data_IF_274873446985
#
_entry.id   IF_274873446985
#
_cell.length_a   1.000
_cell.length_b   1.000
_cell.length_c   1.000
_cell.angle_alpha   90.00
_cell.angle_beta   90.00
_cell.angle_gamma   90.00
#
_symmetry.space_group_name_H-M   'P 1'
#
loop_
_entity.id
_entity.type
_entity.pdbx_description
1 polymer ?
#
# COMPACT_ATOMS: atom_id res chain seq x y z
N UNK A 1 17.38 -18.99 20.33
CA UNK A 1 16.50 -18.72 18.95
C UNK A 1 16.95 -17.41 18.27
N UNK A 2 17.42 -16.61 19.06
CA UNK A 2 17.56 -14.93 19.18
C UNK A 2 18.15 -14.82 17.48
N UNK A 3 19.65 -15.31 17.31
CA UNK A 3 19.84 -15.55 15.61
C UNK A 3 18.82 -15.77 14.56
N UNK A 4 17.78 -16.53 14.51
CA UNK A 4 17.10 -16.69 13.86
C UNK A 4 15.53 -15.36 14.09
N UNK A 5 15.14 -15.16 15.12
CA UNK A 5 13.72 -14.35 15.10
C UNK A 5 14.68 -12.62 15.67
N UNK A 6 15.54 -12.19 15.09
CA UNK A 6 15.94 -10.55 15.33
C UNK A 6 14.95 -9.84 15.53
N UNK A 7 14.00 -9.47 14.56
CA UNK A 7 12.53 -8.79 14.35
C UNK A 7 12.00 -9.18 15.57
N UNK A 8 11.87 -9.14 16.71
CA UNK A 8 11.18 -9.76 17.74
C UNK A 8 11.95 -9.66 18.97
N UNK A 9 13.37 -9.64 19.00
CA UNK A 9 14.40 -9.66 19.78
C UNK A 9 14.96 -8.03 20.41
N UNK A 10 14.64 -7.67 21.70
CA UNK A 10 15.44 -6.37 22.04
C UNK A 10 16.95 -6.52 21.88
N UNK A 11 17.82 -5.80 22.06
CA UNK A 11 18.94 -5.75 22.10
C UNK A 11 19.56 -6.00 23.36
N UNK A 12 18.71 -5.82 24.57
CA UNK A 12 19.26 -7.21 26.01
C UNK A 12 19.04 -8.41 25.32
N UNK A 13 18.67 -8.81 24.53
CA UNK A 13 18.23 -10.28 24.12
C UNK A 13 16.34 -11.10 24.81
N UNK A 14 16.04 -9.93 25.40
CA UNK A 14 14.37 -9.99 25.46
C UNK A 14 13.53 -10.32 24.80
N UNK A 15 12.40 -10.63 24.71
CA UNK A 15 11.05 -10.54 24.31
C UNK A 15 10.22 -10.67 24.90
N UNK A 16 8.77 -9.96 24.19
CA UNK A 16 7.58 -10.01 24.88
C UNK A 16 6.49 -11.34 23.77
N UNK A 17 6.56 -12.33 24.75
CA UNK A 17 6.07 -13.46 23.92
C UNK A 17 4.10 -13.76 24.41
N UNK A 18 3.41 -14.09 23.19
CA UNK A 18 2.18 -14.27 23.04
C UNK A 18 1.90 -15.87 22.74
N UNK A 19 1.41 -16.52 24.04
CA UNK A 19 1.68 -18.01 23.56
C UNK A 19 -0.01 -18.27 23.29
N UNK A 20 0.02 -19.21 22.21
CA UNK A 20 -0.82 -19.54 21.55
C UNK A 20 -1.10 -21.55 22.29
N UNK A 21 -2.14 -21.62 22.78
CA UNK A 21 -2.03 -22.93 23.27
C UNK A 21 -2.59 -24.04 22.18
N UNK A 22 -1.72 -25.19 22.97
CA UNK A 22 -2.04 -26.40 22.20
C UNK A 22 -3.15 -26.98 22.06
N UNK A 23 -4.07 -26.82 22.76
CA UNK A 23 -5.74 -27.28 22.05
C UNK A 23 -6.64 -25.48 21.69
N UNK A 24 -5.64 -24.83 21.12
CA UNK A 24 -6.23 -23.66 20.59
C UNK A 24 -7.43 -24.24 18.95
N UNK A 25 -7.37 -25.41 18.62
CA UNK A 25 -7.99 -26.11 17.70
C UNK A 25 -9.57 -25.58 17.77
N UNK A 26 -9.66 -26.09 19.42
CA UNK A 26 -11.19 -26.02 19.61
C UNK A 26 -11.59 -24.73 19.28
N UNK A 27 -10.82 -23.70 19.53
CA UNK A 27 -11.18 -22.10 19.54
C UNK A 27 -10.81 -21.21 18.90
N UNK A 28 -10.92 -19.99 18.87
CA UNK A 28 -10.84 -19.08 17.74
C UNK A 28 -9.80 -18.78 17.69
N UNK A 29 -8.69 -19.74 18.22
CA UNK A 29 -7.02 -19.66 18.24
C UNK A 29 -6.36 -20.32 16.65
N UNK A 30 -7.56 -21.72 16.35
CA UNK A 30 -7.27 -22.80 15.38
C UNK A 30 -6.30 -22.50 14.44
N UNK A 31 -7.65 -21.13 13.74
CA UNK A 31 -6.70 -21.10 12.45
C UNK A 31 -5.26 -20.55 12.53
N UNK A 32 -5.02 -19.07 13.49
CA UNK A 32 -3.58 -19.05 13.97
C UNK A 32 -2.66 -20.24 14.16
N UNK A 33 -3.01 -20.71 15.30
CA UNK A 33 -2.22 -21.96 15.34
C UNK A 33 -1.59 -22.64 13.95
N UNK A 34 -2.71 -23.34 13.47
CA UNK A 34 -2.06 -23.85 11.78
C UNK A 34 -0.99 -23.41 11.22
N UNK A 35 -1.38 -21.84 11.24
CA UNK A 35 -0.66 -20.93 10.28
C UNK A 35 0.93 -20.66 10.88
N UNK A 36 0.84 -20.83 12.60
CA UNK A 36 2.38 -20.91 12.91
C UNK A 36 3.01 -22.03 12.33
N UNK A 37 1.72 -23.42 12.72
CA UNK A 37 2.92 -24.71 12.20
C UNK A 37 3.01 -25.06 11.05
N UNK A 38 2.30 -24.50 9.44
CA UNK A 38 2.66 -24.10 8.64
C UNK A 38 3.85 -23.58 8.83
N UNK A 39 4.10 -22.27 9.03
CA UNK A 39 5.29 -21.63 8.95
C UNK A 39 6.62 -22.21 9.56
N UNK A 40 6.28 -23.20 10.67
CA UNK A 40 7.34 -24.13 11.31
C UNK A 40 7.24 -24.62 10.35
N UNK A 41 6.69 -25.34 9.72
CA UNK A 41 6.94 -26.56 8.18
C UNK A 41 7.97 -25.83 7.31
N UNK A 42 7.89 -24.41 7.07
CA UNK A 42 8.32 -24.05 5.99
C UNK A 42 9.82 -23.62 6.70
N UNK A 43 9.59 -22.63 7.70
CA UNK A 43 11.28 -21.76 8.18
C UNK A 43 11.91 -22.73 9.44
N UNK A 44 11.41 -23.85 9.82
CA UNK A 44 12.07 -24.07 11.64
C UNK A 44 11.92 -23.27 12.38
N UNK A 45 10.72 -22.16 12.17
CA UNK A 45 10.55 -21.30 13.32
C UNK A 45 9.35 -21.70 13.79
N UNK A 46 8.76 -21.79 14.85
CA UNK A 46 7.80 -22.13 15.60
C UNK A 46 7.11 -20.45 15.95
N UNK A 47 7.21 -19.50 15.35
CA UNK A 47 6.61 -18.17 15.71
C UNK A 47 6.50 -17.15 14.76
N UNK A 48 5.61 -16.36 14.58
CA UNK A 48 5.55 -15.25 13.53
C UNK A 48 5.43 -13.94 14.36
N UNK A 49 5.92 -12.52 13.73
CA UNK A 49 5.45 -11.14 14.32
C UNK A 49 4.12 -11.36 14.99
N UNK A 50 3.59 -10.60 15.60
CA UNK A 50 2.34 -9.88 15.49
C UNK A 50 2.20 -8.53 15.96
N UNK A 51 1.57 -8.04 15.24
CA UNK A 51 1.40 -6.54 15.55
C UNK A 51 -0.17 -6.10 15.59
N UNK A 52 -0.34 -5.14 16.10
CA UNK A 52 -1.75 -4.59 15.89
C UNK A 52 -2.36 -4.09 14.29
N UNK A 53 -3.34 -4.54 13.82
CA UNK A 53 -3.31 -4.34 12.50
C UNK A 53 -4.69 -2.76 12.73
N UNK A 54 -3.87 -1.72 12.49
CA UNK A 54 -4.09 -0.39 12.37
C UNK A 54 -3.20 0.39 11.47
N UNK A 55 -4.11 2.01 11.42
CA UNK A 55 -2.85 3.01 10.86
C UNK A 55 -2.66 3.25 12.09
N UNK A 56 -1.35 4.37 12.11
CA UNK A 56 -0.78 5.08 12.91
C UNK A 56 -1.95 6.47 13.46
N UNK A 57 -2.59 6.02 15.19
CA UNK A 57 -2.93 7.44 14.99
C UNK A 57 -4.89 6.44 14.94
N UNK A 58 -4.92 5.46 14.31
CA UNK A 58 -6.29 4.54 14.74
C UNK A 58 -6.75 3.39 15.48
N UNK A 59 -7.84 2.96 15.90
CA UNK A 59 -7.77 1.88 17.08
C UNK A 59 -7.42 1.22 16.13
N UNK A 60 -7.15 -0.38 16.77
CA UNK A 60 -7.49 -1.95 15.86
C UNK A 60 -8.85 -2.04 15.50
N UNK A 61 -8.66 -2.52 14.22
CA UNK A 61 -9.96 -3.03 13.42
C UNK A 61 -10.53 -3.38 14.17
N UNK A 62 -11.96 -3.41 13.91
CA UNK A 62 -13.11 -4.49 14.58
C UNK A 62 -14.04 -5.37 13.66
N UNK A 63 -14.21 -4.13 12.33
CA UNK A 63 -15.15 -4.87 11.39
C UNK A 63 -14.58 -5.16 10.03
N UNK A 64 -15.12 -6.23 9.33
CA UNK A 64 -14.42 -6.36 7.85
C UNK A 64 -14.56 -5.23 7.18
N UNK A 65 -15.12 -4.28 6.84
CA UNK A 65 -15.06 -3.20 6.28
C UNK A 65 -13.98 -2.72 7.16
N UNK A 66 -13.57 -1.69 8.20
CA UNK A 66 -12.46 -1.67 8.85
C UNK A 66 -11.02 -2.21 8.42
N UNK A 67 -11.19 -3.83 8.40
CA UNK A 67 -9.94 -4.38 7.63
C UNK A 67 -9.71 -4.01 6.35
N UNK A 68 -10.92 -3.94 4.84
CA UNK A 68 -10.44 -3.87 3.53
C UNK A 68 -9.87 -2.57 3.64
N UNK A 69 -10.71 -1.60 4.48
CA UNK A 69 -10.27 0.17 4.35
C UNK A 69 -9.04 0.35 4.89
N UNK A 70 -8.27 -0.54 6.11
CA UNK A 70 -7.14 0.00 6.80
C UNK A 70 -6.06 -0.85 5.51
N UNK A 71 -6.32 -1.94 4.99
CA UNK A 71 -5.15 -2.92 4.11
C UNK A 71 -5.21 -1.93 2.99
N UNK A 72 -6.25 -1.45 2.37
CA UNK A 72 -6.04 -0.57 1.17
C UNK A 72 -5.29 1.03 1.67
N UNK A 73 -5.61 1.52 2.52
CA UNK A 73 -5.18 2.46 3.23
C UNK A 73 -3.45 2.55 3.64
N UNK A 74 -2.92 1.02 3.91
CA UNK A 74 -1.40 0.75 3.91
C UNK A 74 -0.55 0.80 2.57
N UNK A 75 -1.13 1.13 1.62
CA UNK A 75 -0.48 1.59 0.30
C UNK A 75 0.32 0.66 -0.17
N UNK A 76 -0.04 -0.61 -0.69
CA UNK A 76 0.91 -1.95 -0.31
C UNK A 76 2.03 -2.42 0.28
N UNK A 77 2.10 -1.67 1.33
CA UNK A 77 2.69 -2.08 2.87
C UNK A 77 2.65 -3.24 2.83
N UNK A 78 1.07 -3.88 2.93
CA UNK A 78 0.98 -5.30 3.23
C UNK A 78 0.36 -5.96 2.15
N UNK A 79 0.94 -7.57 1.90
CA UNK A 79 1.32 -8.09 0.95
C UNK A 79 -0.77 -8.55 0.24
N UNK A 80 -1.04 -9.12 1.46
CA UNK A 80 -2.25 -9.82 1.48
C UNK A 80 -3.27 -9.60 2.90
N UNK A 81 -4.51 -9.28 2.59
CA UNK A 81 -5.43 -9.61 3.82
C UNK A 81 -6.32 -11.37 4.01
N UNK A 82 -6.05 -12.15 4.85
CA UNK A 82 -6.72 -12.64 4.92
C UNK A 82 -7.55 -12.67 5.84
N UNK A 83 -8.99 -12.72 5.36
CA UNK A 83 -10.57 -12.10 6.23
C UNK A 83 -11.49 -13.32 5.85
N UNK A 84 -11.99 -13.83 6.84
CA UNK A 84 -13.37 -14.78 6.72
C UNK A 84 -12.85 -16.21 5.54
N UNK A 85 -11.76 -16.93 6.16
CA UNK A 85 -11.45 -17.87 4.84
C UNK A 85 -11.30 -17.19 3.48
N UNK A 86 -11.03 -15.79 3.18
CA UNK A 86 -10.60 -15.18 1.92
C UNK A 86 -9.53 -14.56 1.79
N UNK A 87 -8.21 -14.90 1.04
CA UNK A 87 -6.91 -14.12 0.81
C UNK A 87 -7.53 -13.04 -0.20
N UNK A 88 -7.31 -11.66 0.31
CA UNK A 88 -7.33 -10.30 -0.48
C UNK A 88 -5.91 -10.22 -1.13
N UNK A 89 -6.00 -9.56 -2.13
CA UNK A 89 -4.31 -8.95 -2.47
C UNK A 89 -4.84 -7.31 -3.21
N UNK A 90 -4.12 -7.03 -3.35
CA UNK A 90 -4.27 -5.59 -4.53
C UNK A 90 -3.79 -6.17 -5.84
N UNK A 91 -4.61 -5.34 -6.93
CA UNK A 91 -4.36 -5.69 -8.33
C UNK A 91 -3.09 -5.05 -8.65
N UNK A 92 -1.84 -5.85 -9.40
CA UNK A 92 -0.91 -5.58 -9.52
C UNK A 92 -0.73 -4.60 -10.65
N UNK A 93 -0.20 -2.99 -11.29
CA UNK A 93 0.11 -2.31 -11.69
C UNK A 93 0.06 -2.66 -13.23
N UNK A 94 0.96 -3.49 -13.59
CA UNK A 94 0.98 -4.55 -15.00
C UNK A 94 -0.59 -5.32 -15.38
N UNK A 95 -0.95 -5.54 -14.54
CA UNK A 95 -2.32 -6.46 -15.13
C UNK A 95 -3.57 -4.65 -15.67
N UNK A 96 -3.53 -3.55 -15.20
CA UNK A 96 -4.08 -2.94 -15.91
C UNK A 96 -3.41 -2.36 -17.09
N UNK A 97 -1.81 -2.62 -17.22
CA UNK A 97 -0.99 -1.99 -18.52
C UNK A 97 -2.08 -3.08 -19.59
N UNK A 98 -1.56 -4.39 -19.07
CA UNK A 98 -2.46 -5.51 -20.01
C UNK A 98 -3.24 -5.51 -20.28
N UNK A 99 -4.68 -5.21 -19.51
CA UNK A 99 -5.72 -4.85 -19.84
C UNK A 99 -5.76 -3.59 -20.96
N UNK A 100 -5.16 -2.60 -20.54
CA UNK A 100 -5.35 -1.35 -21.66
C UNK A 100 -4.82 -1.44 -23.06
N UNK A 101 -4.28 -2.82 -23.09
CA UNK A 101 -3.12 -3.09 -24.61
C UNK A 101 -1.75 -2.44 -24.51
N UNK A 102 -1.07 -2.09 -23.20
CA UNK A 102 0.00 -1.22 -23.32
C UNK A 102 0.12 -0.21 -22.61
N UNK A 103 0.85 -0.16 -22.04
CA UNK A 103 1.31 1.52 -20.78
C UNK A 103 1.02 2.62 -21.53
N UNK A 104 1.35 3.29 -22.69
CA UNK A 104 0.74 4.35 -23.28
C UNK A 104 -0.97 4.44 -23.27
N UNK A 105 -1.94 3.54 -23.23
CA UNK A 105 -3.15 3.03 -23.59
C UNK A 105 -3.61 3.36 -22.19
N UNK A 106 -2.96 3.35 -21.05
CA UNK A 106 -3.81 3.71 -19.58
C UNK A 106 -4.43 4.82 -19.74
N UNK A 107 -5.71 5.00 -19.44
CA UNK A 107 -6.50 6.04 -18.99
C UNK A 107 -6.67 6.28 -17.85
N UNK A 108 -6.21 6.81 -16.79
CA UNK A 108 -6.49 7.09 -15.25
C UNK A 108 -7.86 7.46 -14.83
N UNK A 109 -8.10 7.51 -13.58
CA UNK A 109 -8.91 7.77 -13.08
C UNK A 109 -8.56 8.32 -11.79
N UNK A 110 -8.87 10.00 -11.47
CA UNK A 110 -9.10 10.23 -9.79
C UNK A 110 -9.68 9.22 -9.14
N UNK A 111 -9.32 8.90 -7.84
CA UNK A 111 -9.67 8.16 -6.64
C UNK A 111 -10.72 9.29 -5.99
N UNK A 112 -10.11 10.77 -5.93
CA UNK A 112 -10.99 11.51 -5.18
C UNK A 112 -10.42 12.46 -5.61
N UNK A 113 -10.76 13.67 -5.08
CA UNK A 113 -10.76 15.07 -5.24
C UNK A 113 -9.48 15.45 -4.20
N UNK A 114 -8.45 16.13 -4.67
CA UNK A 114 -7.35 16.18 -3.83
C UNK A 114 -6.79 17.55 -3.68
N UNK A 115 -6.19 18.29 -2.79
CA UNK A 115 -5.44 19.15 -2.60
C UNK A 115 -3.77 19.24 -2.66
N UNK A 116 -2.92 19.77 -3.11
CA UNK A 116 -1.62 19.99 -3.47
C UNK A 116 -0.71 20.67 -2.43
N UNK A 117 0.47 20.56 -1.96
CA UNK A 117 1.09 21.44 -1.16
C UNK A 117 2.66 21.54 -1.79
N UNK A 118 3.16 22.34 -1.99
CA UNK A 118 4.99 21.95 -2.92
C UNK A 118 5.76 22.85 -2.22
N UNK A 119 6.25 22.74 -1.20
CA UNK A 119 7.54 23.14 -0.63
C UNK A 119 9.10 23.35 -1.25
N UNK A 120 9.51 24.83 -0.91
CA UNK A 120 11.14 24.92 -1.74
C UNK A 120 11.67 25.39 -0.57
N UNK A 121 12.86 25.26 -1.21
CA UNK A 121 14.09 25.92 -0.53
C UNK A 121 14.34 27.43 -0.54
N UNK A 122 15.18 27.73 0.18
CA UNK A 122 15.62 29.39 0.31
C UNK A 122 15.98 29.62 -1.04
N UNK A 123 16.24 28.97 -1.92
CA UNK A 123 16.81 29.40 -3.33
C UNK A 123 15.85 29.28 -4.85
N UNK A 124 14.94 28.32 -3.85
CA UNK A 124 13.30 28.50 -4.91
C UNK A 124 13.17 27.31 -5.47
N UNK A 125 14.32 26.15 -5.22
CA UNK A 125 14.05 24.61 -5.63
C UNK A 125 12.96 24.05 -5.07
N UNK A 126 12.22 23.41 -6.03
CA UNK A 126 11.26 22.40 -4.78
C UNK A 126 11.48 21.45 -4.19
N UNK A 127 11.63 21.55 -2.99
CA UNK A 127 12.16 20.55 -1.85
C UNK A 127 11.03 19.22 -1.86
N UNK A 128 10.07 19.59 -1.76
CA UNK A 128 8.66 18.31 -1.47
C UNK A 128 7.40 18.85 -2.28
N UNK A 129 6.76 17.60 -2.70
CA UNK A 129 5.53 17.90 -3.02
C UNK A 129 4.70 16.81 -2.24
N UNK A 130 3.49 16.96 -2.26
CA UNK A 130 2.54 16.52 -0.94
C UNK A 130 0.93 16.43 -1.60
N UNK A 131 0.59 15.34 -1.55
CA UNK A 131 -1.10 15.52 -1.57
C UNK A 131 -1.60 15.15 -0.57
N UNK A 132 -3.24 15.60 -0.81
CA UNK A 132 -4.11 14.88 0.48
C UNK A 132 -5.48 14.65 -0.59
N UNK A 133 -6.33 14.08 -0.07
CA UNK A 133 -7.87 13.77 -0.67
C UNK A 133 -8.20 14.55 0.13
N UNK A 134 -9.26 15.93 -0.51
CA UNK A 134 -9.95 16.50 -0.01
C UNK A 134 -10.80 16.11 1.67
N UNK A 135 -11.59 14.80 1.71
CA UNK A 135 -12.07 14.02 2.49
C UNK A 135 -10.91 14.03 3.66
N UNK A 136 -9.82 13.41 3.21
CA UNK A 136 -9.02 12.74 3.98
C UNK A 136 -8.16 13.55 5.19
N UNK A 137 -7.44 13.36 6.21
CA UNK A 137 -6.72 13.96 7.33
C UNK A 137 -5.13 14.14 7.02
N UNK A 138 -4.55 12.75 6.02
CA UNK A 138 -2.90 12.07 5.83
C UNK A 138 -2.62 13.23 4.81
N UNK A 139 -1.90 13.91 4.59
CA UNK A 139 -0.63 13.76 3.45
C UNK A 139 -0.24 12.81 3.10
N UNK A 140 -0.05 12.81 1.83
CA UNK A 140 1.03 11.67 0.97
C UNK A 140 2.06 12.58 0.15
N UNK A 141 3.48 12.00 0.51
CA UNK A 141 4.69 12.78 -0.10
C UNK A 141 4.30 12.19 -1.71
N UNK A 142 4.47 13.04 -2.71
CA UNK A 142 4.61 12.51 -4.05
C UNK A 142 6.37 12.29 -4.18
N UNK A 143 7.23 11.57 -5.21
CA UNK A 143 8.46 11.82 -5.52
C UNK A 143 8.89 12.82 -5.95
N UNK A 144 8.49 13.16 -6.97
CA UNK A 144 8.04 14.24 -7.71
C UNK A 144 7.46 15.39 -8.10
N UNK A 145 8.05 16.32 -8.86
CA UNK A 145 6.76 17.59 -9.48
C UNK A 145 6.18 16.70 -10.68
N UNK A 146 6.73 15.95 -11.60
CA UNK A 146 6.25 14.96 -12.34
C UNK A 146 5.00 14.23 -12.03
N UNK A 147 5.55 13.92 -10.85
CA UNK A 147 4.10 12.80 -10.53
C UNK A 147 2.86 13.68 -10.21
N UNK A 148 2.94 15.07 -9.64
CA UNK A 148 1.90 15.97 -9.27
C UNK A 148 1.70 16.89 -10.24
N UNK A 149 2.43 16.92 -11.45
CA UNK A 149 1.93 17.15 -13.11
C UNK A 149 0.99 15.85 -13.42
N UNK A 150 1.45 14.48 -13.95
CA UNK A 150 0.77 13.70 -14.35
C UNK A 150 -0.22 13.48 -13.72
N UNK A 151 -0.59 13.73 -12.35
CA UNK A 151 -1.77 13.84 -10.97
C UNK A 151 -3.15 14.52 -11.86
N UNK A 152 -2.52 15.93 -11.85
CA UNK A 152 -3.10 17.54 -12.11
C UNK A 152 -3.98 17.31 -13.66
N UNK A 153 -3.37 16.36 -14.64
CA UNK A 153 -3.89 15.79 -15.93
C UNK A 153 -4.65 14.62 -15.99
N UNK A 154 -5.42 14.23 -14.52
CA UNK A 154 -6.24 13.04 -14.90
C UNK A 154 -7.50 13.53 -14.70
N UNK A 155 -8.21 13.40 -16.08
CA UNK A 155 -9.65 14.06 -16.50
C UNK A 155 -10.45 12.81 -16.26
N UNK A 156 -9.99 11.30 -16.08
CA UNK A 156 -10.44 10.14 -16.60
C UNK A 156 -10.94 9.91 -18.42
N UNK A 157 -10.69 11.15 -18.96
CA UNK A 157 -10.75 10.58 -20.78
C UNK A 157 -9.15 10.01 -21.25
N UNK A 158 -8.32 11.58 -21.10
CA UNK A 158 -6.70 10.93 -21.58
C UNK A 158 -5.92 9.86 -21.20
N UNK A 159 -5.10 9.14 -21.75
CA UNK A 159 -4.55 8.57 -21.98
C UNK A 159 -2.72 8.57 -21.60
N UNK A 160 -1.97 7.66 -21.36
CA UNK A 160 -0.32 8.13 -20.50
C UNK A 160 0.18 8.74 -21.59
N UNK A 161 -0.05 8.59 -22.87
CA UNK A 161 0.08 9.03 -23.93
C UNK A 161 -0.23 10.21 -24.35
N UNK A 162 -1.58 10.81 -24.54
CA UNK A 162 -2.09 12.06 -24.26
C UNK A 162 -1.34 13.17 -23.01
N UNK A 163 -1.35 12.30 -22.23
CA UNK A 163 -0.42 13.21 -20.54
C UNK A 163 0.56 13.82 -20.81
N UNK A 164 1.54 12.67 -21.49
CA UNK A 164 2.94 12.72 -21.89
C UNK A 164 3.26 14.30 -22.58
N UNK A 165 2.47 13.75 -23.65
CA UNK A 165 2.22 15.04 -24.89
C UNK A 165 2.05 16.09 -24.37
N UNK A 166 0.83 16.58 -23.02
CA UNK A 166 0.14 17.49 -22.63
C UNK A 166 1.23 18.61 -21.88
N UNK A 167 1.92 17.67 -20.94
CA UNK A 167 3.34 18.37 -19.82
C UNK A 167 4.41 18.16 -20.48
N UNK A 168 4.68 17.70 -21.78
CA UNK A 168 5.70 17.64 -22.31
C UNK A 168 6.83 16.75 -22.19
N UNK A 169 6.70 15.87 -21.16
CA UNK A 169 7.07 14.48 -20.69
C UNK A 169 7.61 13.38 -21.68
N UNK A 170 8.27 12.66 -21.51
CA UNK A 170 8.75 10.95 -21.64
C UNK A 170 7.58 9.96 -21.42
N UNK A 171 7.45 9.56 -22.19
CA UNK A 171 5.94 8.71 -21.87
C UNK A 171 6.11 7.91 -20.67
N UNK A 172 7.67 7.07 -20.64
CA UNK A 172 7.85 5.97 -19.81
C UNK A 172 8.01 6.67 -18.60
N UNK A 173 8.66 7.96 -18.07
CA UNK A 173 8.54 8.66 -16.94
C UNK A 173 6.81 8.86 -16.42
N UNK A 174 6.04 9.41 -17.24
CA UNK A 174 4.57 9.18 -17.06
C UNK A 174 3.92 8.15 -16.42
N UNK A 175 4.12 6.83 -17.43
CA UNK A 175 3.85 5.49 -17.08
C UNK A 175 4.35 4.98 -15.64
N UNK A 176 5.38 5.56 -15.51
CA UNK A 176 6.24 5.19 -13.87
C UNK A 176 5.66 6.09 -12.49
N UNK A 177 5.44 7.58 -13.29
CA UNK A 177 4.54 8.31 -12.40
C UNK A 177 3.24 8.00 -12.02
N UNK A 178 2.49 7.33 -13.36
CA UNK A 178 1.03 6.53 -12.87
C UNK A 178 1.26 5.19 -12.15
N UNK A 179 2.42 4.48 -12.20
CA UNK A 179 2.52 3.78 -11.13
C UNK A 179 2.82 4.14 -9.89
N UNK A 180 3.25 4.65 -9.31
CA UNK A 180 3.33 5.43 -7.72
C UNK A 180 2.33 5.65 -7.76
N UNK A 181 1.25 6.98 -8.28
CA UNK A 181 0.09 7.35 -8.33
C UNK A 181 -1.00 6.34 -7.84
N UNK A 182 -0.52 5.08 -8.66
CA UNK A 182 -1.54 4.01 -8.21
C UNK A 182 -0.95 3.49 -7.13
N UNK A 183 -0.09 3.37 -7.06
CA UNK A 183 0.35 2.58 -5.92
C UNK A 183 0.08 3.12 -4.21
N UNK A 184 0.07 4.82 -4.25
CA UNK A 184 -0.08 5.24 -3.44
C UNK A 184 -1.80 5.64 -3.20
N UNK A 185 -2.66 4.88 -4.46
CA UNK A 185 -4.34 5.14 -4.18
C UNK A 185 -5.15 6.64 -4.45
N UNK A 186 -4.03 7.30 -5.19
CA UNK A 186 -4.49 8.70 -5.89
C UNK A 186 -4.66 8.17 -7.09
N UNK A 187 -4.92 7.41 -8.32
CA UNK A 187 -5.45 6.94 -9.53
C UNK A 187 -5.65 5.36 -9.16
N UNK A 188 -7.10 5.41 -10.38
CA UNK A 188 -7.20 3.79 -10.80
C UNK A 188 -7.10 3.96 -11.78
N UNK A 189 -7.61 2.58 -12.33
CA UNK A 189 -7.89 2.23 -14.24
C UNK A 189 -9.21 1.36 -13.92
N UNK A 190 -10.21 2.02 -15.35
CA UNK A 190 -11.33 1.53 -15.61
C UNK A 190 -10.55 -0.52 -16.02
N UNK A 191 -11.73 -1.07 -15.99
CA UNK A 191 -11.66 -2.62 -15.94
C UNK A 191 -12.42 -2.66 -17.26
#
# INVERSE_FOLDING_TARGET
>A
KRELVPAVTHIDGTARLQTVPENAEENEWGLYRKLIEAFLQLTGVPMVLNTSFNLAGEPIVETPLDAVRSFLAMRGTMAFLALQGTILRTRPFESNVAAAGGAASLVPQLASEFVSETTATSRGDVAGVRVRAVEANAWVDLKDELSLAVLEEVDGEANAAAIAEAIGADEDAVVEALRELYDLRLVHFAA
#
